data_IF_034214259150
#
_entry.id   IF_034214259150
#
_cell.length_a   1.000
_cell.length_b   1.000
_cell.length_c   1.000
_cell.angle_alpha   90.00
_cell.angle_beta   90.00
_cell.angle_gamma   90.00
#
_symmetry.space_group_name_H-M   'P 1'
#
loop_
_entity.id
_entity.type
_entity.pdbx_description
1 polymer ?
#
# COMPACT_ATOMS: atom_id res chain seq x y z
N UNK A 1 14.23 6.94 7.43
CA UNK A 1 15.05 8.34 6.82
C UNK A 1 15.54 9.13 8.41
N UNK A 2 14.07 9.47 8.76
CA UNK A 2 14.28 10.24 9.87
C UNK A 2 14.01 9.58 11.18
N UNK A 3 13.78 8.29 11.35
CA UNK A 3 13.78 6.87 12.52
C UNK A 3 15.58 6.98 12.60
N UNK A 4 16.47 6.57 11.53
CA UNK A 4 17.89 6.55 11.91
C UNK A 4 18.19 7.85 12.15
N UNK A 5 17.73 9.21 11.45
CA UNK A 5 18.60 10.07 12.14
C UNK A 5 18.04 10.54 13.47
N UNK A 6 16.80 10.57 13.36
CA UNK A 6 16.38 10.46 15.23
C UNK A 6 17.37 9.48 16.32
N UNK A 7 17.78 8.80 16.18
CA UNK A 7 18.72 7.27 16.15
C UNK A 7 20.32 8.05 16.54
N UNK A 8 20.32 8.42 15.46
CA UNK A 8 21.91 9.40 15.38
C UNK A 8 21.85 10.55 16.90
N UNK A 9 21.04 11.28 16.63
CA UNK A 9 21.21 12.59 17.40
C UNK A 9 20.13 12.19 19.15
N UNK A 10 20.41 11.13 19.31
CA UNK A 10 19.85 10.08 21.18
C UNK A 10 21.01 10.94 21.93
N UNK A 11 22.25 10.69 21.34
CA UNK A 11 23.39 11.35 21.97
C UNK A 11 23.37 12.48 22.45
N UNK A 12 22.71 13.60 21.45
CA UNK A 12 22.33 14.83 22.10
C UNK A 12 21.77 15.32 22.68
N UNK A 13 19.87 14.83 22.89
CA UNK A 13 19.35 14.89 23.40
C UNK A 13 18.29 13.36 23.53
N UNK A 14 18.18 13.21 25.21
CA UNK A 14 17.49 11.61 25.12
C UNK A 14 16.22 11.88 24.39
N UNK A 15 15.83 13.48 24.53
CA UNK A 15 14.08 13.48 23.91
C UNK A 15 14.04 13.31 22.57
N UNK A 16 14.93 12.97 21.88
CA UNK A 16 14.59 12.17 20.77
C UNK A 16 14.36 10.93 20.65
N UNK A 17 14.56 10.23 21.62
CA UNK A 17 13.82 8.62 21.77
C UNK A 17 12.16 8.52 21.59
N UNK A 18 11.48 9.54 21.69
CA UNK A 18 10.19 9.26 21.26
C UNK A 18 10.01 9.03 19.88
N UNK A 19 10.72 9.58 19.12
CA UNK A 19 10.52 8.90 17.69
C UNK A 19 10.49 7.69 17.45
N UNK A 20 11.34 6.66 18.35
CA UNK A 20 11.47 5.07 18.22
C UNK A 20 9.83 4.34 19.33
N UNK A 21 9.10 4.72 19.38
CA UNK A 21 7.66 4.59 19.54
C UNK A 21 7.27 4.78 18.34
N UNK A 22 6.76 3.30 18.11
CA UNK A 22 5.83 2.72 17.29
C UNK A 22 4.71 3.31 16.92
N UNK A 23 3.95 3.55 17.60
CA UNK A 23 2.59 4.37 18.00
C UNK A 23 3.01 5.75 17.35
N UNK A 24 3.98 6.60 17.82
CA UNK A 24 4.39 7.48 17.62
C UNK A 24 4.12 7.38 16.23
N UNK A 25 5.13 7.07 15.73
CA UNK A 25 5.88 6.89 14.07
C UNK A 25 4.56 6.42 13.03
N UNK A 26 3.59 5.71 14.10
CA UNK A 26 2.31 5.31 12.93
C UNK A 26 1.53 7.19 12.77
N UNK A 27 1.26 7.86 13.80
CA UNK A 27 0.28 8.65 13.35
C UNK A 27 1.04 10.06 13.29
N UNK A 28 2.64 10.16 12.89
CA UNK A 28 3.34 10.70 12.39
C UNK A 28 3.14 10.43 10.74
N UNK A 29 3.40 9.49 9.95
CA UNK A 29 3.39 8.97 9.29
C UNK A 29 1.86 8.98 8.19
N UNK A 30 1.06 8.74 9.18
CA UNK A 30 -0.78 9.47 9.24
C UNK A 30 -0.65 10.64 8.56
N UNK A 31 -0.33 11.38 9.41
CA UNK A 31 0.11 13.29 9.66
C UNK A 31 0.85 13.85 8.23
N UNK A 32 2.13 12.88 8.15
CA UNK A 32 3.43 13.35 6.87
C UNK A 32 2.60 12.82 5.61
N UNK A 33 1.98 11.89 5.31
CA UNK A 33 1.48 11.23 4.13
C UNK A 33 -0.22 12.51 3.98
N UNK A 34 -0.81 12.74 4.89
CA UNK A 34 -1.95 13.59 4.42
C UNK A 34 -1.33 14.92 4.09
N UNK A 35 -0.53 15.38 4.68
CA UNK A 35 0.15 16.53 4.52
C UNK A 35 0.75 17.13 2.85
N UNK A 36 1.40 15.59 3.12
CA UNK A 36 2.19 15.45 1.38
C UNK A 36 0.84 15.03 0.19
N UNK A 37 -0.16 14.94 0.31
CA UNK A 37 -1.14 15.03 -0.11
C UNK A 37 -1.93 16.29 -0.78
N UNK A 38 -1.93 16.48 0.88
CA UNK A 38 -2.80 18.03 0.56
C UNK A 38 -2.21 19.13 0.06
N UNK A 39 -0.43 19.65 -0.05
CA UNK A 39 0.23 20.04 0.00
C UNK A 39 0.93 19.94 -1.64
N UNK A 40 0.92 18.71 -1.88
CA UNK A 40 1.54 18.22 -3.71
C UNK A 40 -0.01 18.14 -4.20
N UNK A 41 -0.88 17.87 -4.20
CA UNK A 41 -1.92 17.53 -4.46
C UNK A 41 -2.59 19.12 -5.42
N UNK A 42 -2.26 19.66 -4.94
CA UNK A 42 -2.82 20.90 -6.15
C UNK A 42 -1.97 21.29 -7.41
N UNK A 43 -0.56 21.36 -6.85
CA UNK A 43 0.64 21.05 -7.86
C UNK A 43 0.38 19.83 -8.82
N UNK A 44 0.05 18.98 -8.52
CA UNK A 44 0.15 17.67 -9.55
C UNK A 44 -1.11 18.02 -10.12
N UNK A 45 -1.88 17.62 -9.49
CA UNK A 45 -3.69 18.74 -10.55
C UNK A 45 -3.50 19.62 -11.60
N UNK A 46 -2.44 20.95 -11.11
CA UNK A 46 -2.23 22.04 -12.31
C UNK A 46 -1.56 21.67 -13.58
N UNK A 47 -0.52 20.20 -12.97
CA UNK A 47 0.48 19.69 -13.88
C UNK A 47 -0.38 18.66 -14.65
N UNK A 48 -0.94 18.58 -14.41
CA UNK A 48 -1.82 17.13 -14.66
C UNK A 48 -2.72 18.01 -16.01
N UNK A 49 -3.62 18.87 -15.60
CA UNK A 49 -4.27 20.18 -16.24
C UNK A 49 -3.79 20.71 -17.26
N UNK A 50 -2.72 20.94 -17.08
CA UNK A 50 -1.30 21.62 -18.23
C UNK A 50 -1.39 20.51 -19.62
N UNK A 51 -1.18 19.29 -19.08
CA UNK A 51 -0.86 17.99 -19.87
C UNK A 51 -2.30 17.51 -20.96
N UNK A 52 -3.24 18.43 -20.73
CA UNK A 52 -4.39 17.68 -21.31
C UNK A 52 -4.92 16.52 -21.46
N UNK A 53 -4.47 15.94 -20.38
CA UNK A 53 -4.57 14.83 -19.31
C UNK A 53 -6.09 14.16 -19.22
N UNK A 54 -7.12 14.75 -19.88
CA UNK A 54 -8.56 14.87 -20.14
C UNK A 54 -9.29 13.72 -19.99
N UNK A 55 -9.95 12.56 -19.96
CA UNK A 55 -10.30 11.39 -19.88
C UNK A 55 -11.05 11.80 -21.22
N UNK A 56 -11.02 10.94 -22.37
CA UNK A 56 -11.52 10.42 -23.34
C UNK A 56 -13.24 9.65 -23.27
N UNK A 57 -13.91 10.44 -23.11
CA UNK A 57 -15.39 9.58 -23.18
C UNK A 57 -15.64 8.78 -23.63
N UNK A 58 -16.13 7.48 -23.19
CA UNK A 58 -17.13 6.67 -24.00
C UNK A 58 -18.64 7.29 -23.86
N UNK A 59 -18.70 7.45 -25.48
CA UNK A 59 -19.75 7.32 -25.83
C UNK A 59 -21.15 7.17 -25.43
N UNK A 60 -21.19 5.95 -24.69
CA UNK A 60 -22.34 5.16 -24.00
C UNK A 60 -22.10 4.96 -22.51
N UNK A 61 -23.02 6.21 -21.59
CA UNK A 61 -22.91 6.25 -20.56
C UNK A 61 -24.13 7.45 -19.57
N UNK A 62 -24.50 7.29 -18.84
CA UNK A 62 -26.11 8.27 -18.38
C UNK A 62 -25.52 9.66 -17.98
N UNK A 63 -26.04 10.39 -17.83
CA UNK A 63 -25.72 12.08 -18.07
C UNK A 63 -25.25 12.69 -16.78
N UNK A 64 -25.33 12.08 -15.87
CA UNK A 64 -24.78 12.38 -14.27
C UNK A 64 -22.96 12.03 -15.03
N UNK A 65 -22.46 11.41 -15.81
CA UNK A 65 -21.63 11.18 -16.23
C UNK A 65 -20.26 12.20 -16.81
N UNK A 66 -21.41 13.06 -17.75
CA UNK A 66 -21.03 14.34 -18.73
C UNK A 66 -20.51 15.44 -17.69
N UNK A 67 -20.94 15.56 -16.55
CA UNK A 67 -20.70 16.47 -15.01
C UNK A 67 -18.84 16.71 -14.98
N UNK A 68 -17.82 15.13 -15.15
CA UNK A 68 -16.98 14.68 -15.45
C UNK A 68 -15.94 14.92 -16.00
N UNK A 69 -16.54 15.86 -17.03
CA UNK A 69 -15.52 16.74 -17.51
C UNK A 69 -14.28 17.13 -17.40
N UNK A 70 -13.04 16.64 -16.75
CA UNK A 70 -12.13 17.69 -16.59
C UNK A 70 -11.06 17.40 -15.37
N UNK A 71 -11.82 16.39 -14.75
CA UNK A 71 -10.57 16.16 -13.84
C UNK A 71 -9.26 15.19 -14.21
N UNK A 72 -8.09 15.73 -14.17
CA UNK A 72 -6.87 14.53 -14.26
C UNK A 72 -7.28 13.46 -13.88
N UNK A 73 -6.74 12.31 -14.85
CA UNK A 73 -6.12 10.76 -14.13
C UNK A 73 -5.41 11.10 -13.91
N UNK A 74 -4.93 9.67 -13.00
CA UNK A 74 -3.56 9.72 -12.56
C UNK A 74 -3.55 10.16 -10.87
N UNK A 75 -4.39 10.48 -10.23
CA UNK A 75 -4.64 10.62 -8.94
C UNK A 75 -3.51 9.52 -8.00
N UNK A 76 -3.31 8.63 -8.57
CA UNK A 76 -2.77 7.47 -7.85
C UNK A 76 -1.37 7.61 -7.38
N UNK A 77 -0.84 8.37 -8.60
CA UNK A 77 0.79 9.04 -8.13
C UNK A 77 0.74 9.72 -6.97
N UNK A 78 -0.35 10.33 -6.87
CA UNK A 78 -0.04 11.56 -5.71
C UNK A 78 0.07 10.71 -4.42
N UNK A 79 -1.29 9.89 -4.71
CA UNK A 79 -1.11 8.75 -3.09
C UNK A 79 0.02 8.14 -3.02
N UNK A 80 0.44 6.99 -4.31
CA UNK A 80 1.89 6.50 -4.02
C UNK A 80 3.08 7.65 -3.44
N UNK A 81 3.03 8.65 -3.84
CA UNK A 81 3.95 9.02 -3.86
C UNK A 81 4.13 9.87 -1.87
N UNK A 82 2.92 10.43 -1.25
CA UNK A 82 2.73 10.30 0.05
C UNK A 82 2.63 9.29 0.78
N UNK A 83 2.39 7.67 0.03
CA UNK A 83 2.73 6.85 1.32
C UNK A 83 4.32 5.92 1.00
N UNK A 84 4.40 6.34 -0.14
CA UNK A 84 6.37 5.94 0.35
C UNK A 84 7.10 6.67 0.93
N UNK A 85 6.76 8.31 0.51
CA UNK A 85 7.26 9.09 0.85
C UNK A 85 7.13 9.44 2.50
N UNK A 86 6.07 9.12 2.80
CA UNK A 86 6.11 8.96 4.68
C UNK A 86 6.34 7.83 4.93
N UNK A 87 6.52 6.88 4.54
CA UNK A 87 6.76 5.38 4.90
C UNK A 87 8.64 5.51 5.03
N UNK A 88 8.63 6.02 4.25
CA UNK A 88 10.65 5.97 4.30
C UNK A 88 11.30 7.07 5.20
N UNK A 89 10.57 7.69 5.29
CA UNK A 89 10.58 8.58 6.42
C UNK A 89 10.68 8.16 7.85
N UNK A 90 9.34 7.56 7.87
CA UNK A 90 9.45 7.16 9.48
C UNK A 90 9.28 5.53 9.80
N UNK A 91 9.26 4.38 9.06
CA UNK A 91 9.40 3.12 9.07
C UNK A 91 10.98 2.68 9.15
N UNK A 92 11.15 1.41 10.00
CA UNK A 92 12.31 1.33 10.11
C UNK A 92 12.99 0.27 8.62
N UNK A 93 13.49 0.82 8.51
CA UNK A 93 14.29 0.82 7.14
C UNK A 93 15.50 -1.10 6.45
N UNK A 94 15.80 -1.28 7.99
CA UNK A 94 16.10 -2.45 8.18
C UNK A 94 15.20 -3.56 8.32
N UNK A 95 13.87 -3.17 8.18
CA UNK A 95 12.86 -4.21 8.23
C UNK A 95 12.63 -4.73 6.49
N UNK A 96 12.75 -6.03 6.79
CA UNK A 96 12.13 -6.72 5.17
C UNK A 96 10.83 -6.66 5.08
N UNK A 97 10.12 -6.52 5.90
CA UNK A 97 8.55 -6.36 5.72
C UNK A 97 8.22 -4.79 4.94
N UNK A 98 9.00 -4.40 5.62
CA UNK A 98 8.56 -2.66 4.62
C UNK A 98 8.94 -2.71 3.71
N UNK A 99 10.65 -3.38 3.08
CA UNK A 99 11.04 -3.36 1.87
C UNK A 99 10.00 -4.14 0.96
N UNK A 100 9.23 -5.28 1.27
CA UNK A 100 8.78 -5.87 0.53
C UNK A 100 7.33 -5.09 0.36
N UNK A 101 6.60 -4.40 1.10
CA UNK A 101 5.71 -3.67 0.82
C UNK A 101 5.63 -2.23 -0.17
N UNK A 102 7.24 -1.55 0.35
CA UNK A 102 7.27 -1.00 -0.62
C UNK A 102 7.30 -1.41 -2.25
N UNK A 103 8.35 -2.32 -2.40
CA UNK A 103 8.64 -2.71 -3.89
C UNK A 103 7.64 -3.18 -4.38
N UNK A 104 6.21 -4.00 -4.01
CA UNK A 104 5.32 -4.09 -4.01
C UNK A 104 4.32 -3.03 -4.79
N UNK A 105 3.88 -2.57 -3.70
CA UNK A 105 2.98 -1.13 -4.03
C UNK A 105 3.64 0.02 -4.99
N UNK A 106 5.02 -0.71 -5.29
CA UNK A 106 5.74 0.69 -6.62
C UNK A 106 5.77 -0.25 -8.11
N UNK A 107 5.98 -1.98 -7.33
CA UNK A 107 5.53 -2.12 -9.00
C UNK A 107 4.48 -2.23 -9.31
N UNK A 108 3.57 -2.46 -8.61
CA UNK A 108 1.92 -2.47 -8.76
C UNK A 108 1.63 -1.28 -9.30
N UNK A 109 2.11 -0.54 -8.70
CA UNK A 109 1.86 1.17 -8.66
C UNK A 109 2.58 1.54 -10.25
N UNK A 110 3.56 1.12 -10.93
CA UNK A 110 4.46 1.48 -11.73
C UNK A 110 3.71 0.56 -13.26
N UNK A 111 2.94 -0.40 -12.57
CA UNK A 111 1.72 -1.05 -13.93
C UNK A 111 0.87 -0.85 -14.09
N UNK A 112 -0.16 -0.19 -12.74
CA UNK A 112 -1.05 0.88 -13.18
C UNK A 112 -0.60 2.31 -13.99
N UNK A 113 0.29 2.84 -13.44
CA UNK A 113 1.00 4.30 -14.32
C UNK A 113 1.19 4.26 -16.09
N UNK A 114 1.65 2.57 -16.26
CA UNK A 114 1.23 2.05 -17.78
C UNK A 114 0.18 2.08 -18.74
N UNK A 115 -0.29 1.45 -17.65
CA UNK A 115 -1.92 1.74 -18.35
C UNK A 115 -2.39 2.49 -17.81
N UNK A 116 -2.39 3.58 -17.25
CA UNK A 116 -3.19 4.91 -17.85
C UNK A 116 -2.24 5.74 -18.55
N UNK A 117 -1.05 5.86 -18.79
CA UNK A 117 0.02 6.33 -19.55
C UNK A 117 -0.35 6.29 -21.23
N UNK A 118 -0.71 5.02 -21.33
CA UNK A 118 -1.27 4.29 -22.53
C UNK A 118 -2.69 4.79 -23.06
N UNK A 119 -3.57 4.72 -21.88
CA UNK A 119 -5.01 5.32 -21.58
C UNK A 119 -5.32 6.80 -22.30
N UNK A 120 -4.38 7.34 -21.86
CA UNK A 120 -4.79 8.92 -21.49
C UNK A 120 -3.35 9.77 -22.93
N UNK A 121 -2.21 9.91 -23.20
CA UNK A 121 -1.07 10.07 -23.64
C UNK A 121 -1.18 9.14 -24.69
N UNK A 122 -1.39 7.85 -25.09
CA UNK A 122 -1.55 7.39 -26.43
C UNK A 122 -2.93 7.44 -27.12
N UNK A 123 -3.98 7.89 -26.11
CA UNK A 123 -5.45 8.07 -26.50
C UNK A 123 -6.09 6.76 -26.88
N UNK A 124 -4.97 5.41 -26.55
CA UNK A 124 -5.84 4.06 -26.86
C UNK A 124 -6.39 3.89 -25.92
N UNK A 125 -8.00 3.58 -26.06
CA UNK A 125 -9.07 3.26 -24.65
C UNK A 125 -8.74 1.55 -24.33
N UNK A 126 -7.89 0.86 -25.08
CA UNK A 126 -7.56 -0.39 -24.31
C UNK A 126 -7.18 -0.54 -23.48
N UNK A 127 -5.60 0.83 -23.20
CA UNK A 127 -4.43 0.07 -22.27
C UNK A 127 -3.76 -0.27 -22.32
N UNK A 128 -3.22 -0.74 -21.63
CA UNK A 128 -2.42 -2.04 -21.60
C UNK A 128 -3.25 -2.99 -21.69
N UNK A 129 -2.78 -4.05 -22.66
CA UNK A 129 -3.33 -5.50 -22.81
C UNK A 129 -3.52 -6.35 -21.86
N UNK A 130 -4.77 -6.90 -21.29
CA UNK A 130 -5.15 -7.51 -20.48
C UNK A 130 -3.67 -8.81 -20.23
N UNK A 131 -3.25 -9.32 -21.55
CA UNK A 131 -2.06 -9.98 -20.95
C UNK A 131 -0.98 -9.99 -20.43
N UNK A 132 -0.84 -8.67 -21.12
CA UNK A 132 0.69 -8.03 -20.08
C UNK A 132 0.45 -7.24 -18.97
N UNK A 133 -0.37 -6.93 -18.61
CA UNK A 133 -0.81 -6.59 -17.53
C UNK A 133 -0.74 -7.69 -16.76
N UNK A 134 -1.67 -8.69 -16.43
CA UNK A 134 -1.61 -9.65 -16.39
C UNK A 134 -0.17 -10.62 -15.75
N UNK A 135 0.61 -9.94 -16.43
CA UNK A 135 1.70 -10.93 -17.01
C UNK A 135 2.83 -9.86 -16.13
N UNK A 136 3.04 -9.08 -16.11
CA UNK A 136 3.66 -8.11 -15.04
C UNK A 136 3.12 -7.87 -13.58
N UNK A 137 1.74 -8.27 -13.54
CA UNK A 137 1.31 -8.27 -12.20
C UNK A 137 1.76 -9.91 -11.68
N UNK A 138 1.76 -10.88 -12.32
CA UNK A 138 2.19 -12.15 -12.34
C UNK A 138 3.69 -12.08 -11.84
N UNK A 139 4.82 -11.50 -12.21
CA UNK A 139 6.20 -11.27 -12.07
C UNK A 139 6.50 -10.79 -10.70
N UNK A 140 5.54 -9.37 -10.50
CA UNK A 140 5.72 -8.60 -9.47
C UNK A 140 5.53 -9.45 -8.46
N UNK A 141 4.15 -10.62 -8.43
CA UNK A 141 4.01 -10.88 -7.26
C UNK A 141 4.49 -12.79 -6.72
N UNK A 142 5.05 -13.08 -7.86
CA UNK A 142 5.62 -13.90 -7.64
C UNK A 142 6.86 -13.62 -6.87
N UNK A 143 7.45 -12.93 -7.65
CA UNK A 143 9.20 -12.51 -6.86
C UNK A 143 8.66 -11.82 -5.46
N UNK A 144 7.51 -11.38 -5.17
CA UNK A 144 7.38 -10.68 -3.73
C UNK A 144 7.01 -12.39 -3.06
N UNK A 145 6.24 -13.27 -3.17
CA UNK A 145 6.34 -13.83 -2.59
C UNK A 145 6.92 -15.32 -2.10
N UNK A 146 7.78 -15.22 -3.43
CA UNK A 146 9.20 -16.46 -3.21
C UNK A 146 9.96 -15.73 -2.39
N UNK A 147 10.39 -14.14 -2.22
CA UNK A 147 11.20 -13.88 -1.64
C UNK A 147 10.56 -13.95 0.12
N UNK A 148 8.98 -13.66 -0.03
CA UNK A 148 8.77 -14.01 1.46
C UNK A 148 8.61 -15.35 2.32
N UNK A 149 8.84 -16.15 1.16
CA UNK A 149 9.01 -17.99 1.66
C UNK A 149 10.52 -18.45 1.84
N UNK A 150 11.15 -17.53 0.98
CA UNK A 150 12.78 -17.96 0.89
C UNK A 150 13.22 -17.54 2.10
N UNK A 151 12.87 -16.49 2.61
CA UNK A 151 13.55 -15.24 3.51
C UNK A 151 12.85 -15.63 5.17
N UNK A 152 12.08 -16.67 5.13
CA UNK A 152 11.02 -16.99 6.33
C UNK A 152 12.00 -17.83 7.55
N UNK A 153 12.08 -16.84 8.21
CA UNK A 153 12.62 -17.07 9.61
C UNK A 153 12.08 -18.23 10.36
N UNK A 154 10.80 -17.83 10.56
CA UNK A 154 10.02 -18.75 11.74
C UNK A 154 8.87 -19.69 10.77
N UNK A 155 8.09 -20.74 10.98
CA UNK A 155 7.71 -21.33 10.71
C UNK A 155 6.19 -20.82 10.69
N UNK A 156 5.97 -19.92 11.72
CA UNK A 156 4.26 -18.84 11.66
C UNK A 156 4.06 -18.09 10.19
N UNK A 157 5.04 -17.72 9.88
CA UNK A 157 5.18 -17.00 8.76
C UNK A 157 4.41 -17.50 7.50
N UNK A 158 4.24 -18.80 6.84
CA UNK A 158 3.92 -19.77 5.97
C UNK A 158 2.79 -20.34 6.71
N UNK A 159 2.88 -20.30 7.52
CA UNK A 159 1.35 -21.33 8.09
C UNK A 159 0.33 -20.46 7.86
N UNK A 160 -0.85 -20.92 7.52
CA UNK A 160 -2.37 -20.07 7.32
C UNK A 160 -2.95 -20.47 8.55
N UNK A 161 -3.44 -19.74 9.09
CA UNK A 161 -4.18 -19.49 10.44
C UNK A 161 -5.39 -19.33 10.25
N UNK A 162 -6.65 -19.82 10.19
CA UNK A 162 -7.94 -20.19 10.05
C UNK A 162 -8.68 -19.00 11.46
N UNK A 163 -8.89 -17.84 10.75
CA UNK A 163 -9.61 -17.07 12.18
C UNK A 163 -10.55 -17.94 12.94
N UNK A 164 -11.40 -17.82 14.21
CA UNK A 164 -12.25 -18.25 15.14
C UNK A 164 -12.00 -19.84 15.05
N UNK A 165 -10.31 -20.30 14.75
CA UNK A 165 -10.60 -21.66 14.72
C UNK A 165 -8.62 -22.04 15.48
N UNK A 166 -8.79 -21.62 16.17
CA UNK A 166 -7.24 -21.29 16.77
C UNK A 166 -6.52 -22.70 17.25
N UNK A 167 -7.10 -23.88 16.18
CA UNK A 167 -6.64 -25.10 16.41
C UNK A 167 -6.15 -25.33 14.67
N UNK A 168 -7.10 -24.74 13.84
CA UNK A 168 -6.15 -24.70 12.59
C UNK A 168 -5.08 -23.96 11.85
N UNK A 169 -4.27 -24.46 12.16
CA UNK A 169 -2.73 -24.13 11.62
C UNK A 169 -2.29 -24.52 10.44
N UNK A 170 -2.30 -24.54 9.21
CA UNK A 170 -1.98 -25.45 8.33
C UNK A 170 -0.58 -24.43 7.76
N UNK A 171 0.41 -25.54 7.89
CA UNK A 171 2.22 -25.04 7.92
C UNK A 171 1.61 -25.56 5.64
N UNK A 172 1.87 -24.74 5.13
CA UNK A 172 1.45 -24.72 3.45
C UNK A 172 2.77 -24.90 2.94
N UNK A 173 4.12 -24.89 3.59
CA UNK A 173 5.09 -25.08 2.24
C UNK A 173 4.97 -24.41 1.39
N UNK A 174 4.93 -25.58 -0.13
CA UNK A 174 5.93 -25.06 -0.80
C UNK A 174 4.46 -23.99 -1.80
N UNK A 175 2.98 -24.33 -0.70
CA UNK A 175 1.69 -23.74 -1.33
C UNK A 175 1.97 -22.62 -0.96
N UNK A 176 1.98 -21.75 0.03
CA UNK A 176 2.34 -20.85 0.17
C UNK A 176 2.60 -19.50 -1.15
N UNK A 177 3.71 -19.91 -1.69
CA UNK A 177 3.71 -19.27 -3.18
C UNK A 177 2.56 -19.16 -4.11
N UNK A 178 1.79 -19.81 -4.78
CA UNK A 178 0.49 -20.22 -5.01
C UNK A 178 -0.16 -19.35 -4.70
N UNK A 179 -0.72 -19.65 -3.41
CA UNK A 179 -2.10 -19.57 -2.40
C UNK A 179 -1.55 -17.71 -2.05
N UNK A 180 -0.63 -16.90 -1.95
CA UNK A 180 -0.50 -15.70 -1.52
C UNK A 180 -0.33 -14.91 -2.86
N UNK A 181 0.34 -15.65 -4.41
CA UNK A 181 0.44 -15.05 -5.36
C UNK A 181 -1.09 -14.74 -6.16
N UNK A 182 -2.36 -15.84 -5.53
CA UNK A 182 -3.37 -15.50 -5.93
C UNK A 182 -3.98 -14.20 -5.18
N UNK A 183 -3.51 -14.05 -3.50
CA UNK A 183 -4.24 -12.94 -2.77
C UNK A 183 -3.63 -12.08 -3.40
N UNK A 184 -2.39 -11.06 -3.88
CA UNK A 184 -1.89 -10.66 -3.80
C UNK A 184 -2.38 -9.69 -5.55
N UNK A 185 -2.35 -10.94 -6.35
CA UNK A 185 -3.07 -10.71 -8.14
C UNK A 185 -4.36 -10.21 -7.65
N UNK A 186 -5.36 -11.10 -6.90
CA UNK A 186 -6.87 -11.13 -6.89
C UNK A 186 -7.05 -9.78 -6.48
N UNK A 187 -6.30 -9.64 -5.14
CA UNK A 187 -6.21 -8.14 -4.39
C UNK A 187 -6.71 -7.11 -5.27
N UNK A 188 -4.97 -6.91 -6.27
CA UNK A 188 -5.37 -5.74 -7.08
C UNK A 188 -5.80 -5.56 -8.11
N UNK A 189 -6.66 -7.10 -8.69
CA UNK A 189 -7.34 -6.74 -9.57
C UNK A 189 -8.96 -6.12 -8.88
N UNK A 190 -9.06 -6.42 -7.55
CA UNK A 190 -10.46 -6.30 -7.32
C UNK A 190 -10.78 -4.98 -6.74
N UNK A 191 -9.44 -4.49 -6.52
CA UNK A 191 -9.61 -2.83 -6.19
C UNK A 191 -9.92 -2.08 -7.31
N UNK A 192 -8.97 -2.88 -8.27
CA UNK A 192 -8.90 -2.03 -9.72
C UNK A 192 -10.75 -2.14 -10.03
N UNK A 193 -11.85 -2.95 -10.31
CA UNK A 193 -12.73 -3.35 -10.59
C UNK A 193 -13.33 -2.34 -9.50
N UNK A 194 -13.48 -2.05 -8.61
CA UNK A 194 -14.21 -1.30 -7.33
C UNK A 194 -14.03 0.55 -7.78
N UNK A 195 -12.69 0.26 -8.31
CA UNK A 195 -12.14 2.08 -8.55
C UNK A 195 -13.13 2.61 -10.41
N UNK A 196 -14.30 2.40 -10.07
CA UNK A 196 -15.31 2.84 -10.91
C UNK A 196 -16.12 4.40 -10.71
N UNK A 197 -15.89 4.62 -9.61
CA UNK A 197 -16.85 5.63 -9.30
C UNK A 197 -15.94 6.99 -8.20
N UNK A 198 -15.90 8.28 -8.14
CA UNK A 198 -14.98 9.28 -7.72
C UNK A 198 -15.07 8.41 -6.25
N UNK A 199 -13.95 8.24 -5.77
CA UNK A 199 -13.75 7.85 -4.18
C UNK A 199 -14.37 7.05 -3.82
N UNK A 200 -14.97 6.05 -4.52
CA UNK A 200 -15.37 4.68 -3.84
C UNK A 200 -14.17 3.43 -3.28
N UNK A 201 -13.00 3.19 -4.19
CA UNK A 201 -11.85 2.49 -3.82
C UNK A 201 -11.12 2.75 -2.46
N UNK A 202 -10.74 4.69 -2.34
CA UNK A 202 -9.97 5.07 -1.75
C UNK A 202 -10.54 5.04 -0.08
N UNK A 203 -11.88 5.00 -0.05
CA UNK A 203 -12.58 4.97 1.33
C UNK A 203 -12.40 3.15 2.03
N UNK A 204 -12.57 2.17 1.41
CA UNK A 204 -12.61 0.75 1.86
C UNK A 204 -11.39 0.64 2.05
N UNK A 205 -10.17 1.28 0.95
CA UNK A 205 -8.91 0.60 0.76
C UNK A 205 -8.09 1.38 2.41
N UNK A 206 -8.82 2.75 2.75
CA UNK A 206 -8.56 3.04 4.30
C UNK A 206 -8.48 2.35 5.55
N UNK A 207 -10.02 1.94 5.18
CA UNK A 207 -10.51 1.16 6.30
C UNK A 207 -9.78 -0.18 6.61
N UNK A 208 -9.47 -0.96 5.31
CA UNK A 208 -8.58 -1.95 4.95
C UNK A 208 -7.56 -2.02 5.39
N UNK A 209 -6.10 -0.89 5.26
CA UNK A 209 -5.20 -0.95 5.78
C UNK A 209 -5.35 -0.33 7.21
N UNK A 210 -6.13 0.34 7.25
CA UNK A 210 -6.07 0.30 9.30
C UNK A 210 -6.55 -0.48 9.76
N UNK A 211 -7.44 -1.93 9.45
CA UNK A 211 -7.62 -2.49 10.27
C UNK A 211 -6.36 -3.69 10.25
N UNK A 212 -5.34 -3.86 8.69
CA UNK A 212 -4.77 -4.66 8.68
C UNK A 212 -3.29 -4.06 9.63
N UNK A 213 -3.50 -2.79 9.50
CA UNK A 213 -2.53 -1.81 10.75
C UNK A 213 -2.60 -2.61 11.89
N UNK A 214 -3.62 -3.10 12.45
CA UNK A 214 -4.05 -2.96 13.89
C UNK A 214 -3.82 -4.47 14.06
N UNK A 215 -3.93 -5.25 13.06
CA UNK A 215 -3.39 -6.88 13.19
C UNK A 215 -1.40 -7.21 13.23
N UNK A 216 -1.05 -6.43 12.16
CA UNK A 216 0.45 -6.14 12.49
C UNK A 216 0.84 -5.31 13.58
N UNK A 217 0.01 -4.42 14.15
CA UNK A 217 0.53 -4.18 15.73
C UNK A 217 0.43 -5.45 16.64
N UNK A 218 -0.69 -6.33 16.94
CA UNK A 218 -1.02 -7.37 17.84
C UNK A 218 0.20 -8.18 16.89
N UNK A 219 0.10 -9.02 16.27
CA UNK A 219 1.39 -9.72 15.46
C UNK A 219 2.69 -9.43 16.13
N UNK A 220 2.79 -8.03 15.96
CA UNK A 220 4.53 -7.80 15.95
C UNK A 220 4.57 -8.22 17.46
N UNK A 221 3.49 -7.53 18.40
CA UNK A 221 3.89 -7.48 19.92
C UNK A 221 3.60 -8.92 20.40
N UNK A 222 5.00 -9.20 21.41
CA UNK A 222 5.14 -10.67 22.30
C UNK A 222 3.95 -10.65 23.28
N UNK A 223 3.87 -9.42 23.61
CA UNK A 223 2.35 -9.70 24.98
C UNK A 223 0.88 -9.67 24.47
N UNK A 224 0.49 -8.89 22.79
CA UNK A 224 -0.43 -9.41 22.62
C UNK A 224 -1.18 -10.30 21.84
N UNK A 225 0.15 -10.75 21.08
CA UNK A 225 -0.02 -11.78 20.42
C UNK A 225 -0.18 -13.13 21.41
N UNK A 226 0.37 -13.44 22.79
CA UNK A 226 0.34 -13.91 23.35
C UNK A 226 -1.12 -13.91 24.27
N UNK A 227 -1.41 -12.70 24.28
CA UNK A 227 -2.64 -12.61 25.31
C UNK A 227 -3.94 -12.93 23.90
N UNK A 228 -3.69 -12.57 22.97
CA UNK A 228 -5.16 -12.88 21.66
C UNK A 228 -4.84 -14.23 21.54
N UNK A 229 -4.03 -15.48 22.15
CA UNK A 229 -3.33 -16.72 20.89
C UNK A 229 -3.69 -16.61 19.42
N UNK A 230 -2.55 -15.21 19.01
CA UNK A 230 -2.50 -15.34 17.67
C UNK A 230 -0.76 -15.51 17.52
N UNK A 231 -0.02 -16.10 16.11
CA UNK A 231 1.24 -16.03 15.41
C UNK A 231 1.90 -14.63 16.47
N UNK A 232 2.98 -14.93 16.68
CA UNK A 232 3.75 -13.71 16.96
C UNK A 232 4.84 -13.75 15.88
N UNK A 233 4.72 -12.77 14.93
CA UNK A 233 5.93 -12.08 14.16
C UNK A 233 6.87 -11.12 14.29
N UNK A 234 7.93 -11.43 14.78
CA UNK A 234 8.52 -10.59 15.00
C UNK A 234 8.93 -9.11 13.61
N UNK A 235 8.49 -8.16 14.22
CA UNK A 235 9.18 -6.81 12.99
C UNK A 235 7.91 -6.99 12.05
N UNK A 236 6.61 -7.37 12.43
CA UNK A 236 5.35 -7.24 11.69
C UNK A 236 5.11 -5.72 11.85
N UNK A 237 5.23 -5.51 13.06
CA UNK A 237 4.60 -3.82 13.73
C UNK A 237 5.07 -3.12 12.67
N UNK A 238 6.26 -2.62 11.99
CA UNK A 238 6.87 -1.68 11.25
C UNK A 238 5.66 -1.81 10.37
N UNK A 239 4.73 -2.27 9.61
CA UNK A 239 4.26 -2.30 9.01
C UNK A 239 3.15 -1.52 9.20
N UNK A 240 2.70 -1.20 10.44
CA UNK A 240 1.13 0.10 10.99
C UNK A 240 1.72 0.90 10.29
N UNK A 241 3.19 1.51 10.55
CA UNK A 241 3.22 3.31 9.60
C UNK A 241 3.21 3.19 8.43
N UNK A 242 3.52 1.81 7.57
CA UNK A 242 2.82 1.62 6.01
C UNK A 242 1.26 1.87 5.93
N UNK A 243 0.40 1.27 6.40
CA UNK A 243 -0.83 1.21 6.87
C UNK A 243 -1.01 2.69 7.20
N UNK A 244 -0.77 2.86 8.63
CA UNK A 244 -0.57 4.61 8.95
C UNK A 244 -0.90 6.02 7.75
N UNK A 245 0.44 5.71 6.54
CA UNK A 245 0.48 6.19 5.39
C UNK A 245 -0.40 6.22 4.67
N UNK A 246 -0.91 4.83 4.51
CA UNK A 246 -2.02 4.73 3.70
C UNK A 246 -3.26 5.26 3.93
N UNK A 247 -3.55 5.41 5.44
CA UNK A 247 -4.91 6.19 6.17
C UNK A 247 -4.97 7.72 6.09
N UNK A 248 -3.24 8.27 5.73
CA UNK A 248 -3.06 9.51 5.43
C UNK A 248 -3.40 9.79 4.82
N UNK A 249 -2.63 9.41 3.48
CA UNK A 249 -2.70 9.61 2.09
C UNK A 249 -4.14 9.49 1.48
N UNK A 250 -4.82 8.42 1.66
CA UNK A 250 -6.27 8.58 1.61
C UNK A 250 -7.37 9.38 1.80
N UNK A 251 -6.95 9.81 3.37
CA UNK A 251 -7.88 10.69 3.92
C UNK A 251 -7.18 12.11 3.13
N UNK A 252 -6.33 12.45 3.03
CA UNK A 252 -6.17 13.75 2.40
C UNK A 252 -6.28 13.63 0.65
N UNK A 253 -6.40 12.57 0.22
CA UNK A 253 -6.77 12.34 -1.08
C UNK A 253 -8.29 12.85 -1.48
N UNK A 254 -9.37 12.60 -0.71
CA UNK A 254 -10.48 12.63 -0.47
C UNK A 254 -11.11 14.40 -0.52
#
# INVERSE_FOLDING_TARGET
MLMWLSEQLLFLDPGFGVFQYLTLRAILAACSAMLISMLVGPFVIARLNDLQIGQTIRSEGPESHLAKAGTPTMGGALILLAVLGSTVLWADLDNRYVWIVIVTTTAFGAIGWVDDYRKVVRKDTRGLPARWKYLWQSVAALACTLLLFTTAVAPEETTLYVPFFKDVAWSMGWLFVPFSYFVIVGSSNAVNLTDGLDGLAIMPTVMVATGLGVIAYLAGHVEFADYLNIAYLSGTGELVVFCGAIAGAGLGFL
#
